data_IF_877671744711
#
_entry.id   IF_877671744711
#
_cell.length_a   1.000
_cell.length_b   1.000
_cell.length_c   1.000
_cell.angle_alpha   90.00
_cell.angle_beta   90.00
_cell.angle_gamma   90.00
#
_symmetry.space_group_name_H-M   'P 1'
#
loop_
_entity.id
_entity.type
_entity.pdbx_description
1 polymer ?
#
# COMPACT_ATOMS: atom_id res chain seq x y z
N UNK A 1 -1.12 -38.46 -5.98
CA UNK A 1 -1.90 -37.38 -5.97
C UNK A 1 -1.20 -36.10 -5.18
N UNK A 2 -0.56 -35.02 -6.18
CA UNK A 2 0.11 -34.82 -5.67
C UNK A 2 -0.19 -33.07 -5.25
N UNK A 3 0.19 -32.93 -3.67
CA UNK A 3 -0.72 -32.00 -3.23
C UNK A 3 -0.05 -30.44 -3.11
N UNK A 4 -0.23 -30.24 -4.95
CA UNK A 4 0.60 -28.12 -4.42
C UNK A 4 0.06 -27.71 -3.42
N UNK A 5 1.12 -27.29 -2.83
CA UNK A 5 0.46 -26.22 -1.45
C UNK A 5 0.72 -25.15 -2.24
N UNK A 6 0.35 -24.51 -3.30
CA UNK A 6 -0.16 -23.40 -4.34
C UNK A 6 -0.29 -21.90 -3.25
N UNK A 7 0.34 -21.68 -2.10
CA UNK A 7 0.51 -20.51 -1.05
C UNK A 7 1.80 -19.81 -1.31
N UNK A 8 2.02 -19.45 -2.19
CA UNK A 8 3.39 -18.39 -2.21
C UNK A 8 3.47 -17.61 -0.96
N UNK A 9 3.01 -17.57 0.13
CA UNK A 9 3.11 -16.67 1.29
C UNK A 9 2.77 -17.62 2.61
N UNK A 10 3.72 -17.37 3.85
CA UNK A 10 3.67 -17.88 4.78
C UNK A 10 2.60 -17.05 5.58
N UNK A 11 1.81 -17.58 6.49
CA UNK A 11 0.77 -16.53 7.25
C UNK A 11 1.34 -15.65 7.70
N UNK A 12 2.30 -15.37 8.18
CA UNK A 12 3.05 -13.82 8.39
C UNK A 12 2.90 -13.03 7.26
N UNK A 13 3.45 -13.63 6.03
CA UNK A 13 3.73 -12.93 5.22
C UNK A 13 1.62 -12.27 4.45
N UNK A 14 0.66 -13.33 4.69
CA UNK A 14 -0.59 -12.50 4.50
C UNK A 14 -0.94 -11.92 5.08
N UNK A 15 -0.94 -12.13 6.48
CA UNK A 15 -1.04 -11.06 7.65
C UNK A 15 -0.69 -9.89 7.34
N UNK A 16 0.45 -9.74 6.97
CA UNK A 16 1.15 -8.13 6.34
C UNK A 16 0.83 -7.74 5.10
N UNK A 17 0.73 -8.60 4.27
CA UNK A 17 0.27 -7.56 3.01
C UNK A 17 -1.51 -7.28 3.60
N UNK A 18 -2.07 -8.25 3.77
CA UNK A 18 -3.43 -7.42 4.41
C UNK A 18 -3.33 -6.42 5.64
N UNK A 19 -2.14 -6.12 6.31
CA UNK A 19 -2.44 -5.22 7.26
C UNK A 19 -2.03 -3.68 5.98
N UNK A 20 -1.19 -4.12 5.11
CA UNK A 20 -1.02 -3.08 4.14
C UNK A 20 -1.69 -2.28 3.32
N UNK A 21 -2.65 -3.37 3.00
CA UNK A 21 -4.33 -3.15 2.23
C UNK A 21 -5.16 -2.35 2.91
N UNK A 22 -5.20 -2.74 4.23
CA UNK A 22 -6.49 -2.46 5.46
C UNK A 22 -6.44 -0.68 5.55
N UNK A 23 -7.53 -0.25 4.98
CA UNK A 23 -8.20 1.04 4.78
C UNK A 23 -7.97 1.55 6.58
N UNK A 24 -8.45 0.53 7.49
CA UNK A 24 -8.11 1.28 8.78
C UNK A 24 -6.63 1.46 9.40
N UNK A 25 -5.92 1.27 8.68
CA UNK A 25 -4.51 1.15 9.23
C UNK A 25 -4.03 2.45 8.88
N UNK A 26 -3.82 3.34 9.85
CA UNK A 26 -2.84 4.69 9.72
C UNK A 26 -1.72 5.06 8.70
N UNK A 27 -1.05 3.22 8.74
CA UNK A 27 0.24 3.69 7.80
C UNK A 27 -0.51 3.61 6.09
N UNK A 28 -1.75 2.59 5.80
CA UNK A 28 -1.96 2.52 4.88
C UNK A 28 -2.57 4.03 3.86
N UNK A 29 -2.99 4.56 5.55
CA UNK A 29 -4.12 6.13 4.85
C UNK A 29 -2.81 7.06 4.49
N UNK A 30 -2.04 7.06 5.56
CA UNK A 30 -0.62 8.06 5.38
C UNK A 30 0.21 7.92 3.97
N UNK A 31 0.20 6.30 3.53
CA UNK A 31 1.20 6.36 2.47
C UNK A 31 0.06 6.60 1.40
N UNK A 32 -1.28 6.38 1.27
CA UNK A 32 -2.27 6.73 0.29
C UNK A 32 -2.34 8.24 -0.21
N UNK A 33 -2.20 9.08 1.15
CA UNK A 33 -2.15 10.48 0.97
C UNK A 33 -0.89 10.88 0.71
N UNK A 34 0.20 10.20 0.76
CA UNK A 34 1.23 10.84 0.09
C UNK A 34 1.53 10.20 -1.18
N UNK A 35 0.83 9.43 -1.52
CA UNK A 35 0.73 8.65 -2.94
C UNK A 35 0.49 9.90 -3.49
N UNK A 36 -0.71 10.46 -3.11
CA UNK A 36 -1.77 11.40 -3.83
C UNK A 36 -1.24 12.97 -3.85
N UNK A 37 -0.44 13.23 -2.95
CA UNK A 37 0.54 14.18 -3.17
C UNK A 37 1.43 14.45 -4.11
N UNK A 38 1.82 13.43 -4.65
CA UNK A 38 3.08 13.45 -5.52
C UNK A 38 2.90 12.73 -7.05
N UNK A 39 1.26 12.54 -6.84
CA UNK A 39 0.99 11.98 -8.26
C UNK A 39 -0.35 13.00 -8.60
N UNK A 40 -1.07 13.90 -8.04
CA UNK A 40 -1.86 14.72 -8.07
C UNK A 40 -1.28 16.15 -8.84
N UNK A 41 -1.48 16.37 -9.99
CA UNK A 41 -1.22 17.53 -10.44
C UNK A 41 -1.69 18.99 -10.09
N UNK A 42 -3.03 18.96 -9.11
CA UNK A 42 -3.93 19.74 -9.49
C UNK A 42 -3.51 20.18 -7.62
N UNK A 43 -3.16 19.07 -6.76
CA UNK A 43 -2.54 19.10 -5.52
C UNK A 43 -1.53 20.22 -5.61
N UNK A 44 -1.51 21.32 -4.29
CA UNK A 44 -0.53 21.81 -4.52
C UNK A 44 0.88 21.68 -3.56
N UNK A 45 0.59 20.10 -3.05
CA UNK A 45 1.93 19.78 -2.59
C UNK A 45 2.78 19.03 -3.55
N UNK A 46 1.96 18.86 -4.95
CA UNK A 46 3.04 18.31 -5.98
C UNK A 46 3.47 19.25 -6.42
N UNK A 47 2.85 20.60 -7.04
CA UNK A 47 3.71 21.74 -7.57
C UNK A 47 4.99 21.39 -6.83
N UNK A 48 5.00 22.18 -4.99
CA UNK A 48 5.88 22.10 -4.47
C UNK A 48 6.57 21.20 -4.17
N UNK A 49 6.80 19.78 -4.72
CA UNK A 49 7.87 18.73 -4.89
C UNK A 49 8.45 18.91 -5.83
N UNK A 50 8.07 19.68 -6.87
CA UNK A 50 8.78 19.86 -8.59
C UNK A 50 9.67 21.15 -8.49
N UNK A 51 9.58 21.83 -8.17
CA UNK A 51 10.05 23.08 -7.87
C UNK A 51 11.44 22.88 -7.69
#
# INVERSE_FOLDING_TARGET
MSKYSTSSHTVSQNNHHSNQGNPNNSAHTAGMNNHSNQCNPNNSAYSSSRK
#
